data_IF_207097497052
#
_entry.id   IF_207097497052
#
_cell.length_a   1.000
_cell.length_b   1.000
_cell.length_c   1.000
_cell.angle_alpha   90.00
_cell.angle_beta   90.00
_cell.angle_gamma   90.00
#
_symmetry.space_group_name_H-M   'P 1'
#
loop_
_entity.id
_entity.type
_entity.pdbx_description
1 polymer ?
#
# COMPACT_ATOMS: atom_id res chain seq x y z
N UNK A 1 0.88 -7.91 -18.15
CA UNK A 1 0.98 -9.21 -17.36
C UNK A 1 0.89 -8.20 -15.37
N UNK A 2 -0.42 -8.86 -15.60
CA UNK A 2 -0.79 -8.54 -13.43
C UNK A 2 -0.64 -9.74 -12.84
N UNK A 3 0.70 -9.40 -12.32
CA UNK A 3 0.95 -10.53 -11.34
C UNK A 3 0.86 -10.08 -8.96
N UNK A 4 0.21 -11.20 -9.00
CA UNK A 4 0.21 -10.82 -7.33
C UNK A 4 1.14 -11.40 -6.63
N UNK A 5 2.47 -10.36 -5.84
CA UNK A 5 3.07 -11.37 -4.88
C UNK A 5 2.78 -11.14 -3.29
N UNK A 6 3.07 -11.90 -2.68
CA UNK A 6 3.10 -11.37 -1.52
C UNK A 6 4.18 -11.76 -0.71
N UNK A 7 4.76 -10.37 -0.08
CA UNK A 7 5.80 -10.19 0.76
C UNK A 7 5.64 -10.32 2.10
N UNK A 8 6.59 -11.46 3.05
CA UNK A 8 6.08 -11.88 3.99
C UNK A 8 7.78 -11.17 4.61
N UNK A 9 7.04 -10.59 5.75
CA UNK A 9 8.18 -10.28 6.94
C UNK A 9 7.83 -10.05 8.44
N UNK A 10 8.59 -10.72 9.21
CA UNK A 10 7.60 -10.86 10.76
C UNK A 10 7.66 -9.64 11.57
N UNK A 11 8.19 -8.27 10.88
CA UNK A 11 7.55 -6.83 11.98
C UNK A 11 6.72 -6.56 10.96
N UNK A 12 6.94 -6.76 9.15
CA UNK A 12 5.60 -6.00 8.14
C UNK A 12 4.72 -6.39 8.32
N UNK A 13 4.27 -8.39 8.61
CA UNK A 13 3.18 -9.00 8.18
C UNK A 13 2.70 -9.54 6.58
N UNK A 14 2.03 -9.30 6.14
CA UNK A 14 1.91 -9.83 4.64
C UNK A 14 0.81 -8.88 3.74
N UNK A 15 2.08 -8.46 3.00
CA UNK A 15 2.24 -7.42 1.73
C UNK A 15 1.48 -7.71 0.45
N UNK A 16 0.59 -7.74 0.53
CA UNK A 16 -0.28 -8.51 -0.72
C UNK A 16 0.38 -6.53 -2.40
N UNK A 17 1.68 -7.07 -2.87
CA UNK A 17 2.11 -6.49 -3.58
C UNK A 17 1.56 -6.83 -5.30
N UNK A 18 1.16 -5.69 -6.30
CA UNK A 18 0.33 -5.94 -7.82
C UNK A 18 2.01 -5.31 -8.47
N UNK A 19 2.13 -6.43 -9.36
CA UNK A 19 3.35 -5.56 -10.34
C UNK A 19 1.84 -5.40 -11.64
N UNK A 20 2.27 -4.59 -12.32
CA UNK A 20 1.68 -3.89 -13.25
C UNK A 20 2.41 -3.83 -14.54
N UNK A 21 2.93 -3.85 -15.37
CA UNK A 21 3.56 -3.12 -16.67
C UNK A 21 5.25 -3.49 -15.79
N UNK A 22 5.73 -4.29 -15.08
CA UNK A 22 7.42 -4.43 -14.17
C UNK A 22 7.17 -3.42 -13.34
N UNK A 23 6.02 -2.68 -13.21
CA UNK A 23 5.98 -1.69 -11.72
C UNK A 23 5.03 -2.35 -10.33
N UNK A 24 5.64 -2.53 -9.46
CA UNK A 24 5.28 -2.57 -8.10
C UNK A 24 4.36 -1.35 -7.72
N UNK A 25 3.27 -2.29 -7.23
CA UNK A 25 2.07 -1.10 -6.30
C UNK A 25 1.57 -1.90 -5.11
N UNK A 26 1.86 -1.15 -4.22
CA UNK A 26 1.99 -1.97 -2.71
C UNK A 26 0.40 -1.39 -2.21
N UNK A 27 -0.26 -2.23 -1.40
CA UNK A 27 -1.42 -1.50 -0.71
C UNK A 27 -1.60 -0.77 0.24
N UNK A 28 -2.48 0.46 -0.29
CA UNK A 28 -2.12 1.94 0.88
C UNK A 28 -2.53 1.91 2.09
N UNK A 29 -3.40 1.26 2.27
CA UNK A 29 -4.22 1.10 4.18
C UNK A 29 -3.09 0.25 4.43
N UNK A 30 -3.26 -0.92 3.91
CA UNK A 30 -2.02 -1.81 4.33
C UNK A 30 -0.70 -1.35 4.92
N UNK A 31 0.17 -0.65 3.88
CA UNK A 31 1.64 -0.16 4.38
C UNK A 31 1.31 0.87 5.86
N UNK A 32 0.51 2.00 5.67
CA UNK A 32 -0.08 3.00 6.52
C UNK A 32 -0.36 2.39 8.00
N UNK A 33 -0.89 1.11 7.99
CA UNK A 33 -1.33 0.19 9.15
C UNK A 33 0.17 0.24 9.60
N UNK A 34 0.78 -0.49 9.05
CA UNK A 34 1.81 -1.26 8.98
C UNK A 34 3.07 0.06 9.48
N UNK A 35 3.08 1.40 9.14
CA UNK A 35 4.27 2.43 9.31
C UNK A 35 3.48 3.32 10.22
N UNK A 36 2.45 2.35 11.16
CA UNK A 36 1.99 2.92 12.50
C UNK A 36 1.31 4.14 12.66
N UNK A 37 0.78 4.52 11.08
CA UNK A 37 -0.45 5.67 11.45
C UNK A 37 -2.10 4.96 12.17
N UNK A 38 -2.06 6.12 12.79
CA UNK A 38 -3.42 5.90 13.51
C UNK A 38 -4.73 5.90 12.42
N UNK A 39 -4.81 6.54 11.73
CA UNK A 39 -5.47 6.91 10.56
C UNK A 39 -4.74 6.71 9.31
N UNK A 40 -4.69 5.54 8.50
CA UNK A 40 -4.49 5.05 7.43
C UNK A 40 -4.72 5.85 6.04
N UNK A 41 -6.51 6.25 6.17
CA UNK A 41 -7.17 6.73 5.27
C UNK A 41 -7.16 8.29 5.07
N UNK A 42 -6.61 9.06 6.30
CA UNK A 42 -5.85 10.12 6.10
C UNK A 42 -4.37 10.17 5.94
N UNK A 43 -3.79 9.37 6.19
CA UNK A 43 -2.10 9.49 6.05
C UNK A 43 -2.18 9.81 4.53
N UNK A 44 -2.40 8.62 3.92
CA UNK A 44 -2.85 8.03 2.39
C UNK A 44 -3.36 9.71 1.15
N UNK A 45 -3.94 10.79 2.23
CA UNK A 45 -4.83 11.68 1.56
C UNK A 45 -4.33 12.35 2.28
N UNK A 46 -3.05 12.84 2.82
CA UNK A 46 -2.05 13.84 3.60
C UNK A 46 -0.82 13.85 2.64
N UNK A 47 -0.43 12.45 2.82
CA UNK A 47 0.91 12.41 2.38
C UNK A 47 1.04 11.84 0.71
N UNK A 48 0.15 11.36 0.28
CA UNK A 48 0.49 10.51 -1.41
C UNK A 48 -0.26 11.55 -2.00
N UNK A 49 0.83 11.40 -3.51
CA UNK A 49 0.44 12.14 -4.60
C UNK A 49 -0.75 11.20 -5.37
N UNK A 50 -1.85 11.86 -5.94
CA UNK A 50 -2.77 10.74 -7.08
C UNK A 50 -2.48 10.65 -7.91
N UNK A 51 -1.48 10.80 -8.78
CA UNK A 51 -0.57 10.58 -9.97
C UNK A 51 0.06 9.01 -9.34
N UNK A 52 0.37 8.66 -8.12
CA UNK A 52 1.14 7.66 -7.83
C UNK A 52 0.03 7.02 -6.43
N UNK A 53 -1.21 6.93 -7.12
CA UNK A 53 -2.55 6.31 -6.61
C UNK A 53 -3.47 5.55 -7.48
N UNK A 54 -3.81 4.44 -7.72
CA UNK A 54 -4.73 3.28 -8.34
C UNK A 54 -5.53 2.50 -7.49
N UNK A 55 -6.98 2.04 -8.38
CA UNK A 55 -7.59 1.64 -7.41
C UNK A 55 -7.88 0.38 -8.35
N UNK A 56 -8.00 -0.91 -7.39
CA UNK A 56 -7.45 -1.91 -8.73
C UNK A 56 -9.00 -2.97 -7.36
N UNK A 57 -9.57 -3.79 -8.14
CA UNK A 57 -11.02 -4.46 -7.91
C UNK A 57 -9.90 -5.71 -6.91
N UNK A 58 -10.01 -6.32 -6.17
CA UNK A 58 -9.26 -7.78 -5.79
C UNK A 58 -10.16 -8.18 -4.96
N UNK A 59 -9.92 -9.79 -5.79
CA UNK A 59 -11.06 -11.06 -4.68
C UNK A 59 -10.45 -10.77 -3.00
N UNK A 60 -11.71 -10.89 -2.09
CA UNK A 60 -11.26 -11.02 -0.73
C UNK A 60 -12.05 -12.23 -0.48
N UNK A 61 -12.03 -12.46 0.84
CA UNK A 61 -12.58 -13.75 1.13
C UNK A 61 -14.37 -13.04 1.57
N UNK A 62 -14.44 -11.28 1.17
CA UNK A 62 -15.99 -10.87 1.23
C UNK A 62 -16.01 -10.53 -0.15
N UNK A 63 -15.78 -11.20 -1.15
CA UNK A 63 -16.06 -10.93 -2.55
C UNK A 63 -14.96 -9.99 -3.46
N UNK A 64 -15.04 -9.07 -4.35
CA UNK A 64 -14.58 -8.42 -5.25
C UNK A 64 -14.55 -6.93 -4.32
N UNK A 65 -13.64 -6.29 -3.86
CA UNK A 65 -13.27 -5.26 -2.68
C UNK A 65 -12.43 -4.65 -3.82
N UNK A 66 -13.03 -3.12 -3.87
CA UNK A 66 -11.79 -1.68 -4.29
C UNK A 66 -10.63 -1.36 -3.58
N UNK A 67 -9.87 -1.80 -3.82
CA UNK A 67 -8.48 -1.43 -2.69
C UNK A 67 -7.51 -0.14 -3.46
N UNK A 68 -7.22 0.45 -2.87
CA UNK A 68 -6.39 1.16 -3.05
C UNK A 68 -4.56 0.79 -2.88
N UNK A 69 -3.84 1.28 -3.80
CA UNK A 69 -2.39 1.05 -4.13
C UNK A 69 -1.79 1.84 -4.61
N UNK A 70 -0.20 2.41 -4.01
CA UNK A 70 0.70 3.24 -4.04
C UNK A 70 1.86 2.92 -4.97
N UNK A 71 2.38 3.60 -5.83
CA UNK A 71 3.56 3.33 -6.45
C UNK A 71 4.41 3.45 -5.00
N UNK A 72 6.21 2.95 -5.59
CA UNK A 72 7.01 3.35 -5.14
C UNK A 72 7.39 4.44 -4.39
N UNK A 73 7.34 5.55 -5.30
CA UNK A 73 7.36 7.09 -4.64
C UNK A 73 6.45 7.59 -3.80
N UNK A 74 5.13 6.75 -4.02
CA UNK A 74 3.95 7.40 -2.41
C UNK A 74 4.72 6.73 -1.36
N UNK A 75 4.72 5.19 -1.14
CA UNK A 75 5.53 4.20 -0.67
C UNK A 75 6.54 5.31 0.58
N UNK A 76 7.64 5.58 0.05
CA UNK A 76 8.77 6.36 0.33
C UNK A 76 8.08 7.42 1.45
N UNK A 77 6.95 8.37 0.46
CA UNK A 77 6.80 9.69 1.30
C UNK A 77 6.18 9.06 2.48
N UNK A 78 5.58 8.05 2.19
CA UNK A 78 4.58 7.47 3.70
C UNK A 78 5.74 7.00 4.41
N UNK A 79 6.89 6.29 4.54
CA UNK A 79 8.01 6.31 5.38
C UNK A 79 8.85 7.36 5.87
N UNK A 80 8.98 8.30 4.76
CA UNK A 80 9.50 9.50 5.45
C UNK A 80 8.87 10.59 6.11
N UNK A 81 7.30 10.15 6.35
CA UNK A 81 6.51 11.44 6.73
C UNK A 81 6.03 10.17 8.24
N UNK A 82 6.44 9.09 8.55
CA UNK A 82 6.62 8.62 9.48
C UNK A 82 6.96 8.20 10.61
N UNK A 83 6.33 8.49 11.78
CA UNK A 83 6.82 8.87 13.12
C UNK A 83 6.82 7.49 14.10
N UNK A 84 6.94 6.01 13.57
CA UNK A 84 7.89 5.34 13.91
C UNK A 84 9.14 5.33 14.08
N UNK A 85 9.60 5.25 15.33
CA UNK A 85 10.82 5.75 15.69
C UNK A 85 11.89 4.15 14.96
N UNK A 86 12.97 3.90 14.70
CA UNK A 86 13.45 3.18 14.19
C UNK A 86 14.27 2.39 14.76
#
# INVERSE_FOLDING_TARGET
MQNLQVFQNSQFGDLEILTIEGKEWFPAIKVAEVLGYSNPRKAIRDHAKEKGVTIRSVLSNGGMQDKKFINEGNLYRLITKSKLPQ
#
